data_IF_948752862771
#
_entry.id   IF_948752862771
#
_cell.length_a   1.000
_cell.length_b   1.000
_cell.length_c   1.000
_cell.angle_alpha   90.00
_cell.angle_beta   90.00
_cell.angle_gamma   90.00
#
_symmetry.space_group_name_H-M   'P 1'
#
loop_
_entity.id
_entity.type
_entity.pdbx_description
1 polymer ?
#
# COMPACT_ATOMS: atom_id res chain seq x y z
N UNK A 1 -21.28 -25.64 6.89
CA UNK A 1 -20.49 -26.64 7.58
C UNK A 1 -18.66 -25.98 7.68
N UNK A 2 -18.89 -24.34 8.32
CA UNK A 2 -17.61 -24.23 8.30
C UNK A 2 -17.24 -23.75 9.79
N UNK A 3 -18.76 -23.79 11.01
CA UNK A 3 -18.49 -23.72 12.21
C UNK A 3 -18.22 -24.69 13.22
N UNK A 4 -17.60 -26.14 12.36
CA UNK A 4 -18.01 -27.70 13.54
C UNK A 4 -16.16 -27.63 14.08
N UNK A 5 -15.32 -27.04 13.40
CA UNK A 5 -14.06 -26.85 13.84
C UNK A 5 -13.68 -26.13 14.65
N UNK A 6 -13.80 -26.38 15.91
CA UNK A 6 -13.21 -25.39 17.88
C UNK A 6 -11.91 -25.00 17.37
N UNK A 7 -10.86 -24.35 16.10
CA UNK A 7 -10.25 -24.29 15.81
C UNK A 7 -10.17 -22.50 16.26
N UNK A 8 -11.46 -21.98 15.67
CA UNK A 8 -11.40 -20.42 15.54
C UNK A 8 -12.02 -19.95 16.53
N UNK A 9 -12.46 -20.55 17.87
CA UNK A 9 -12.98 -20.74 19.21
C UNK A 9 -11.78 -19.60 20.10
N UNK A 10 -10.31 -20.22 20.00
CA UNK A 10 -9.34 -19.50 20.50
C UNK A 10 -8.32 -18.17 20.16
N UNK A 11 -9.12 -18.26 18.67
CA UNK A 11 -8.25 -17.22 17.74
C UNK A 11 -8.88 -16.25 18.02
N UNK A 12 -7.56 -14.76 18.30
CA UNK A 12 -8.48 -13.81 18.19
C UNK A 12 -8.70 -13.27 16.62
N UNK A 13 -9.65 -12.32 16.77
CA UNK A 13 -10.20 -12.01 15.04
C UNK A 13 -9.09 -12.11 14.00
N UNK A 14 -9.64 -13.21 13.34
CA UNK A 14 -8.69 -13.30 12.02
C UNK A 14 -10.03 -13.00 10.73
N UNK A 15 -9.28 -12.62 9.61
CA UNK A 15 -10.22 -12.43 8.60
C UNK A 15 -9.59 -12.85 7.53
N UNK A 16 -10.42 -13.84 5.93
CA UNK A 16 -9.12 -13.93 5.10
C UNK A 16 -9.56 -13.11 3.84
N UNK A 17 -8.83 -12.25 2.70
CA UNK A 17 -9.18 -12.18 1.99
C UNK A 17 -8.49 -12.78 0.30
N UNK A 18 -8.37 -12.44 -0.64
CA UNK A 18 -8.09 -12.65 -1.94
C UNK A 18 -7.74 -12.06 -2.96
N UNK A 19 -6.81 -11.13 -3.40
CA UNK A 19 -6.70 -9.92 -3.74
C UNK A 19 -6.61 -9.98 -5.64
N UNK A 20 -7.54 -9.77 -6.32
CA UNK A 20 -6.92 -9.52 -7.65
C UNK A 20 -7.25 -8.03 -8.25
N UNK A 21 -6.68 -7.59 -9.31
CA UNK A 21 -6.59 -6.62 -10.39
C UNK A 21 -8.36 -7.42 -10.92
N UNK A 22 -9.01 -6.30 -10.99
CA UNK A 22 -10.39 -6.32 -11.49
C UNK A 22 -10.70 -5.10 -12.30
N UNK A 23 -11.26 -5.23 -13.67
CA UNK A 23 -11.51 -4.61 -14.58
C UNK A 23 -13.46 -3.87 -13.88
N UNK A 24 -13.32 -2.66 -13.53
CA UNK A 24 -14.83 -2.18 -12.90
C UNK A 24 -15.45 -0.89 -13.76
N UNK A 25 -16.21 -1.26 -14.27
CA UNK A 25 -16.71 -0.23 -14.80
C UNK A 25 -18.43 0.09 -14.84
N UNK A 26 -18.94 1.46 -15.54
CA UNK A 26 -20.07 1.76 -14.67
C UNK A 26 -20.65 1.84 -16.41
N UNK A 27 -20.12 0.98 -17.63
CA UNK A 27 -20.86 1.10 -18.96
C UNK A 27 -19.92 1.97 -19.81
N UNK A 28 -20.08 3.78 -19.39
CA UNK A 28 -19.40 4.95 -19.85
C UNK A 28 -17.89 4.97 -19.70
N UNK A 29 -17.74 4.54 -18.22
CA UNK A 29 -16.09 4.71 -17.94
C UNK A 29 -15.22 3.13 -17.04
N UNK A 30 -14.29 2.64 -17.22
CA UNK A 30 -13.73 1.74 -16.83
C UNK A 30 -12.54 1.86 -16.27
N UNK A 31 -12.34 1.11 -15.08
CA UNK A 31 -10.58 1.39 -14.45
C UNK A 31 -10.29 -0.16 -13.92
N UNK A 32 -9.02 -0.29 -14.13
CA UNK A 32 -8.33 -1.42 -13.26
C UNK A 32 -7.73 -1.23 -11.99
N UNK A 33 -8.43 -1.72 -11.15
CA UNK A 33 -8.56 -1.40 -9.24
C UNK A 33 -8.13 -2.49 -9.05
N UNK A 34 -7.20 -2.75 -7.78
CA UNK A 34 -7.03 -3.46 -7.04
C UNK A 34 -8.29 -4.25 -5.96
N UNK A 35 -9.13 -5.03 -6.19
CA UNK A 35 -10.32 -5.29 -5.82
C UNK A 35 -9.82 -6.55 -4.22
N UNK A 36 -10.79 -6.79 -3.44
CA UNK A 36 -10.43 -7.85 -2.60
C UNK A 36 -11.80 -8.65 -2.55
N UNK A 37 -11.72 -10.01 -2.70
CA UNK A 37 -13.11 -10.71 -2.54
C UNK A 37 -12.72 -11.06 -1.14
N UNK A 38 -13.55 -10.92 -0.14
CA UNK A 38 -13.36 -11.09 1.41
C UNK A 38 -14.22 -12.03 1.94
N UNK A 39 -13.97 -12.70 2.87
CA UNK A 39 -14.41 -13.71 3.46
C UNK A 39 -15.42 -13.20 4.86
N UNK A 40 -16.88 -13.83 5.47
CA UNK A 40 -17.52 -12.98 5.92
C UNK A 40 -17.05 -12.66 7.25
N UNK A 41 -16.29 -13.29 7.35
CA UNK A 41 -15.84 -12.85 9.10
C UNK A 41 -15.19 -11.22 8.68
N UNK A 42 -15.06 -10.97 7.45
CA UNK A 42 -14.42 -9.64 7.22
C UNK A 42 -15.04 -8.52 7.69
N UNK A 43 -16.45 -8.75 7.68
CA UNK A 43 -17.38 -7.69 7.89
C UNK A 43 -17.47 -7.32 9.37
N UNK A 44 -17.20 -8.15 10.05
CA UNK A 44 -16.97 -7.97 11.96
C UNK A 44 -15.15 -7.36 12.07
N UNK A 45 -14.87 -7.92 11.39
CA UNK A 45 -13.52 -7.63 11.62
C UNK A 45 -12.56 -5.84 11.56
N UNK A 46 -13.19 -5.35 10.80
CA UNK A 46 -13.38 -3.59 10.57
C UNK A 46 -14.13 -2.69 11.22
N UNK A 47 -14.94 -3.27 11.70
CA UNK A 47 -16.06 -2.40 12.32
C UNK A 47 -16.41 -0.92 12.42
N UNK A 48 -16.00 -0.74 11.10
CA UNK A 48 -15.97 0.96 9.98
C UNK A 48 -17.97 1.19 9.84
N UNK A 49 -18.50 2.34 10.16
CA UNK A 49 -19.70 2.38 9.61
C UNK A 49 -19.64 2.55 8.08
N UNK A 50 -20.28 2.26 7.27
CA UNK A 50 -20.39 2.74 5.31
C UNK A 50 -20.59 4.46 5.48
N UNK A 51 -19.89 5.32 4.58
CA UNK A 51 -20.46 6.72 4.48
C UNK A 51 -22.13 6.75 3.93
N UNK A 52 -22.11 5.77 2.64
CA UNK A 52 -23.44 5.94 2.13
C UNK A 52 -23.81 4.15 2.25
N UNK A 53 -25.07 3.50 2.56
CA UNK A 53 -25.80 2.19 2.21
C UNK A 53 -24.96 1.38 3.60
N UNK A 54 -24.67 0.68 2.91
CA UNK A 54 -24.27 -0.63 4.25
C UNK A 54 -23.13 -1.71 4.61
N UNK A 55 -22.03 -1.70 5.02
CA UNK A 55 -21.04 -2.82 4.87
C UNK A 55 -21.79 -4.06 3.94
N UNK A 56 -20.72 -5.38 3.88
CA UNK A 56 -21.02 -6.58 3.18
C UNK A 56 -21.74 -7.20 5.09
N UNK A 57 -22.91 -8.19 4.43
CA UNK A 57 -23.21 -8.49 5.91
C UNK A 57 -23.47 -10.37 5.27
N UNK A 58 -23.94 -10.79 6.30
CA UNK A 58 -23.74 -12.71 6.33
C UNK A 58 -24.64 -13.15 5.75
N UNK A 59 -25.68 -12.28 4.50
CA UNK A 59 -26.83 -12.51 3.98
C UNK A 59 -26.00 -12.46 2.51
N UNK A 60 -25.11 -11.72 2.44
CA UNK A 60 -24.40 -11.67 0.74
C UNK A 60 -23.70 -12.44 0.71
N UNK A 61 -23.11 -13.47 1.85
CA UNK A 61 -21.95 -14.28 1.13
C UNK A 61 -22.55 -15.94 0.77
N UNK A 62 -24.17 -15.67 0.47
CA UNK A 62 -24.97 -16.71 -0.02
C UNK A 62 -24.66 -16.93 -1.24
N UNK A 63 -23.98 -18.62 -1.62
CA UNK A 63 -23.75 -18.46 -3.10
C UNK A 63 -25.25 -18.05 -4.18
N UNK A 64 -26.41 -17.82 -3.43
CA UNK A 64 -27.65 -17.38 -4.10
C UNK A 64 -27.43 -15.97 -4.06
N UNK A 65 -27.33 -15.66 -3.22
CA UNK A 65 -27.56 -13.95 -3.02
C UNK A 65 -26.98 -13.27 -4.57
N UNK A 66 -27.71 -12.30 -4.73
CA UNK A 66 -27.31 -10.91 -5.88
C UNK A 66 -26.26 -10.73 -5.90
N UNK A 67 -25.21 -11.18 -6.46
CA UNK A 67 -23.62 -10.15 -6.28
C UNK A 67 -24.10 -8.36 -5.84
N UNK A 68 -23.04 -8.13 -5.29
CA UNK A 68 -22.69 -7.29 -4.45
C UNK A 68 -21.61 -6.67 -4.38
N UNK A 69 -21.66 -5.27 -4.09
CA UNK A 69 -20.26 -5.09 -3.88
C UNK A 69 -19.97 -3.50 -3.23
N UNK A 70 -19.06 -3.63 -2.14
CA UNK A 70 -18.81 -2.49 -1.40
C UNK A 70 -17.41 -1.70 -1.97
N UNK A 71 -17.20 -0.12 -2.06
CA UNK A 71 -16.27 0.68 -3.10
C UNK A 71 -15.93 1.73 -2.31
N UNK A 72 -15.07 2.21 -2.39
CA UNK A 72 -14.16 3.16 -1.21
C UNK A 72 -14.47 4.74 -1.99
N UNK A 73 -14.11 5.48 -1.62
CA UNK A 73 -14.46 6.56 -1.49
C UNK A 73 -13.77 7.16 -2.91
N UNK A 74 -12.31 6.77 -2.81
CA UNK A 74 -11.87 7.31 -4.09
C UNK A 74 -12.85 6.40 -5.30
N UNK A 75 -12.90 5.32 -5.39
CA UNK A 75 -14.08 4.56 -6.62
C UNK A 75 -14.84 5.36 -6.89
N UNK A 76 -15.81 5.78 -5.80
CA UNK A 76 -17.15 6.64 -5.80
C UNK A 76 -17.08 7.65 -6.90
N UNK A 77 -15.58 8.54 -6.22
CA UNK A 77 -15.52 9.70 -6.81
C UNK A 77 -14.64 9.20 -8.06
N UNK A 78 -14.27 8.73 -8.70
CA UNK A 78 -13.82 8.53 -9.95
C UNK A 78 -14.58 7.79 -10.85
N UNK A 79 -15.51 7.03 -10.55
CA UNK A 79 -16.75 6.15 -11.47
C UNK A 79 -17.76 6.66 -11.19
N UNK A 80 -18.19 7.57 -10.58
CA UNK A 80 -19.50 8.13 -10.12
C UNK A 80 -20.03 9.30 -9.80
N UNK A 81 -18.69 10.25 -10.05
CA UNK A 81 -18.69 11.24 -9.82
C UNK A 81 -19.06 11.96 -8.31
N UNK A 82 -19.04 11.10 -7.23
CA UNK A 82 -19.38 11.52 -6.11
C UNK A 82 -20.94 11.68 -6.10
N UNK A 83 -22.25 11.09 -6.84
CA UNK A 83 -23.11 10.51 -6.94
C UNK A 83 -23.90 9.74 -5.49
N UNK A 84 -24.67 10.54 -4.80
CA UNK A 84 -24.81 10.42 -3.37
C UNK A 84 -25.97 9.33 -3.87
N UNK A 85 -26.80 8.81 -4.76
CA UNK A 85 -27.36 8.26 -5.09
C UNK A 85 -26.63 6.90 -5.90
N UNK A 86 -25.42 6.95 -5.64
CA UNK A 86 -24.60 5.49 -5.83
C UNK A 86 -25.27 3.96 -5.09
N UNK A 87 -26.26 3.78 -4.22
CA UNK A 87 -26.41 2.80 -3.78
C UNK A 87 -27.50 2.32 -4.28
N UNK A 88 -27.01 0.93 -4.84
CA UNK A 88 -28.33 0.25 -5.53
C UNK A 88 -28.17 0.46 -7.20
N UNK A 89 -27.26 1.35 -7.65
CA UNK A 89 -26.57 1.24 -8.69
C UNK A 89 -25.72 -0.03 -9.26
N UNK A 90 -25.62 -0.39 -10.29
CA UNK A 90 -25.08 -1.41 -10.99
C UNK A 90 -23.76 -0.81 -11.44
N UNK A 91 -22.72 -1.99 -11.15
CA UNK A 91 -21.21 -1.77 -11.77
C UNK A 91 -21.20 -3.07 -12.26
N UNK A 92 -19.99 -2.92 -13.32
CA UNK A 92 -19.63 -4.32 -13.50
C UNK A 92 -18.20 -4.66 -13.22
N UNK A 93 -17.56 -5.45 -12.92
CA UNK A 93 -16.90 -5.84 -12.41
C UNK A 93 -16.59 -7.30 -13.10
N UNK A 94 -15.15 -7.39 -13.79
CA UNK A 94 -15.08 -8.53 -14.97
C UNK A 94 -16.25 -8.66 -15.82
N UNK A 95 -16.92 -7.65 -15.99
CA UNK A 95 -18.15 -8.00 -17.11
C UNK A 95 -19.57 -8.44 -15.73
N UNK A 96 -19.67 -8.86 -14.78
CA UNK A 96 -20.26 -9.21 -14.04
C UNK A 96 -21.46 -8.44 -13.34
N UNK A 97 -22.28 -8.01 -13.81
CA UNK A 97 -22.93 -6.57 -13.58
C UNK A 97 -23.24 -7.22 -11.63
N UNK A 98 -22.89 -6.55 -10.70
CA UNK A 98 -23.03 -5.94 -9.06
C UNK A 98 -23.56 -4.90 -8.62
N UNK A 99 -24.78 -5.29 -7.68
CA UNK A 99 -25.03 -4.04 -7.06
C UNK A 99 -23.94 -3.41 -6.37
N UNK A 100 -24.10 -1.73 -6.14
CA UNK A 100 -23.21 -1.52 -5.05
C UNK A 100 -24.03 -1.38 -4.00
N UNK A 101 -24.13 -1.50 -2.62
CA UNK A 101 -24.41 -1.73 -1.54
C UNK A 101 -23.92 -0.64 -0.47
N UNK A 102 -22.65 -0.33 -0.61
CA UNK A 102 -22.11 0.82 0.41
C UNK A 102 -21.20 1.39 -0.32
N UNK A 103 -20.19 2.69 0.47
CA UNK A 103 -19.25 3.42 0.04
C UNK A 103 -18.32 3.99 1.23
N UNK A 104 -17.30 2.84 1.81
CA UNK A 104 -16.45 2.90 2.77
C UNK A 104 -16.12 4.48 2.67
N UNK A 105 -15.65 4.97 3.90
CA UNK A 105 -14.82 6.02 4.50
C UNK A 105 -13.28 5.96 3.51
N UNK A 106 -12.38 7.35 3.25
CA UNK A 106 -11.05 7.06 3.34
C UNK A 106 -10.18 6.09 4.30
N UNK A 107 -9.59 5.66 3.64
CA UNK A 107 -8.41 4.61 4.85
C UNK A 107 -8.97 3.81 5.36
N UNK A 108 -10.55 3.27 4.65
CA UNK A 108 -10.77 1.86 5.29
C UNK A 108 -10.07 0.76 5.00
N UNK A 109 -9.39 0.32 4.18
CA UNK A 109 -8.25 -0.53 3.97
C UNK A 109 -7.53 0.11 2.71
N UNK A 110 -6.00 -0.37 3.39
CA UNK A 110 -4.68 -0.16 2.04
C UNK A 110 -4.96 -0.57 1.19
N UNK A 111 -5.26 -2.34 1.66
CA UNK A 111 -5.18 -3.35 0.71
C UNK A 111 -6.19 -3.22 -0.50
N UNK A 112 -7.03 -2.46 -0.82
CA UNK A 112 -8.04 -2.59 -1.76
C UNK A 112 -8.79 -1.17 -1.98
N UNK A 113 -9.43 -1.35 -3.28
CA UNK A 113 -10.49 0.29 -3.64
C UNK A 113 -11.97 -0.42 -3.89
N UNK A 114 -12.00 -1.60 -3.50
CA UNK A 114 -13.59 -2.33 -3.64
C UNK A 114 -13.57 -3.89 -2.39
N UNK A 115 -14.76 -4.10 -2.38
CA UNK A 115 -15.26 -5.34 -0.97
C UNK A 115 -16.46 -6.23 -2.04
N UNK A 116 -15.82 -7.69 -2.29
CA UNK A 116 -17.02 -8.39 -2.80
C UNK A 116 -16.88 -9.63 -1.98
N UNK A 117 -18.06 -10.20 -1.78
CA UNK A 117 -18.37 -11.49 -1.07
C UNK A 117 -17.48 -12.17 -1.99
N UNK A 118 -16.78 -13.19 -1.10
CA UNK A 118 -15.54 -14.31 -1.79
C UNK A 118 -16.55 -15.74 -2.33
N UNK A 119 -16.95 -15.94 -2.83
CA UNK A 119 -17.60 -17.04 -3.78
C UNK A 119 -16.35 -18.37 -3.72
N UNK A 120 -16.57 -19.20 -3.42
CA UNK A 120 -15.47 -20.49 -3.96
C UNK A 120 -15.61 -20.93 -4.99
N UNK A 121 -14.93 -20.42 -6.41
CA UNK A 121 -14.66 -20.69 -7.46
C UNK A 121 -13.32 -21.46 -7.41
N UNK A 122 -14.00 -23.24 -7.84
CA UNK A 122 -12.91 -24.35 -7.56
C UNK A 122 -11.92 -24.59 -8.83
N UNK A 123 -10.98 -23.11 -8.97
CA UNK A 123 -9.78 -23.32 -10.00
C UNK A 123 -8.89 -22.01 -9.55
N UNK A 124 -8.35 -20.93 -8.63
CA UNK A 124 -7.50 -20.02 -8.55
C UNK A 124 -7.09 -19.87 -7.48
N UNK A 125 -7.25 -20.33 -6.08
CA UNK A 125 -6.60 -19.65 -4.75
C UNK A 125 -5.57 -20.59 -5.10
N UNK A 126 -4.35 -19.20 -5.43
CA UNK A 126 -2.72 -19.71 -5.53
C UNK A 126 -2.60 -19.38 -3.82
N UNK A 127 -2.76 -18.44 -3.80
CA UNK A 127 -2.77 -17.37 -1.87
C UNK A 127 -3.77 -17.50 -1.63
N UNK A 128 -3.59 -16.81 -0.34
CA UNK A 128 -4.69 -16.50 0.25
C UNK A 128 -4.03 -15.61 1.42
N UNK A 129 -4.29 -14.00 1.83
CA UNK A 129 -3.86 -13.59 2.47
C UNK A 129 -4.72 -13.23 3.84
N UNK A 130 -4.39 -13.67 4.97
CA UNK A 130 -4.39 -13.78 6.30
C UNK A 130 -4.26 -12.75 7.34
N UNK A 131 -5.30 -11.77 8.01
CA UNK A 131 -4.88 -10.62 8.39
C UNK A 131 -5.67 -11.34 9.71
N UNK A 132 -4.63 -10.94 10.46
CA UNK A 132 -4.65 -11.73 12.14
C UNK A 132 -3.27 -10.96 12.51
N UNK A 133 -3.75 -11.11 14.14
CA UNK A 133 -2.46 -10.53 15.51
C UNK A 133 -1.65 -11.62 16.09
N UNK A 134 -0.44 -12.44 15.60
CA UNK A 134 0.17 -12.60 16.01
C UNK A 134 0.83 -12.35 17.55
N UNK A 135 1.01 -13.82 18.33
CA UNK A 135 1.20 -13.31 19.66
C UNK A 135 2.84 -13.61 19.35
N UNK A 136 3.75 -14.03 18.92
CA UNK A 136 4.78 -14.34 18.38
C UNK A 136 5.05 -15.07 16.83
N UNK A 137 6.12 -15.52 16.64
CA UNK A 137 6.24 -15.89 15.23
C UNK A 137 6.08 -17.41 15.48
N UNK A 138 6.32 -18.33 16.35
CA UNK A 138 5.83 -19.26 16.44
C UNK A 138 4.08 -19.67 16.17
N UNK A 139 3.36 -18.79 17.03
CA UNK A 139 2.32 -18.92 17.09
C UNK A 139 1.49 -18.65 15.13
N UNK A 140 2.60 -17.40 14.78
CA UNK A 140 2.01 -17.05 13.23
C UNK A 140 2.06 -18.37 12.35
N UNK A 141 3.25 -18.70 12.57
CA UNK A 141 3.97 -19.95 11.50
C UNK A 141 2.65 -21.45 11.80
N UNK A 142 2.62 -21.39 12.67
CA UNK A 142 1.20 -22.27 12.93
C UNK A 142 0.04 -21.98 12.74
N UNK A 143 -0.40 -21.05 12.91
CA UNK A 143 -2.13 -20.47 12.46
C UNK A 143 -1.68 -20.65 10.98
N UNK A 144 -0.56 -20.32 10.22
CA UNK A 144 -0.10 -20.26 8.91
C UNK A 144 -0.41 -21.62 8.34
N UNK A 145 0.28 -22.65 9.03
CA UNK A 145 0.68 -24.39 8.67
C UNK A 145 -1.31 -25.02 8.92
N UNK A 146 -1.88 -24.26 9.91
CA UNK A 146 -3.15 -25.06 9.90
C UNK A 146 -4.06 -24.65 9.02
N UNK A 147 -4.24 -23.47 8.43
CA UNK A 147 -5.18 -22.78 7.96
C UNK A 147 -4.55 -23.10 6.19
N UNK A 148 -3.13 -23.09 6.14
CA UNK A 148 -3.38 -23.47 4.60
C UNK A 148 -3.16 -24.91 4.55
N UNK A 149 -2.95 -26.04 5.57
CA UNK A 149 -3.28 -27.47 5.53
C UNK A 149 -4.74 -28.03 5.16
N UNK A 150 -5.84 -27.00 6.01
CA UNK A 150 -7.16 -27.86 6.18
C UNK A 150 -7.66 -26.74 4.82
N UNK A 151 -7.53 -25.57 4.41
CA UNK A 151 -7.85 -25.00 3.15
C UNK A 151 -7.55 -25.75 2.13
N UNK A 152 -6.62 -26.32 1.89
CA UNK A 152 -6.36 -27.28 0.85
C UNK A 152 -6.75 -28.56 0.88
N UNK A 153 -7.10 -29.37 1.68
CA UNK A 153 -7.99 -30.22 1.91
C UNK A 153 -9.54 -29.91 1.48
N UNK A 154 -9.86 -28.86 1.99
CA UNK A 154 -11.48 -28.31 2.26
C UNK A 154 -11.17 -28.24 0.43
N UNK A 155 -10.66 -27.68 -0.10
CA UNK A 155 -10.11 -27.64 -1.75
C UNK A 155 -10.51 -29.09 -2.37
N UNK A 156 -9.32 -29.64 -1.97
CA UNK A 156 -9.09 -31.06 -2.54
C UNK A 156 -10.55 -31.95 -2.54
N UNK A 157 -11.10 -31.75 -1.19
CA UNK A 157 -12.66 -32.12 -1.00
C UNK A 157 -13.72 -31.94 -2.01
N UNK A 158 -13.48 -30.36 -2.20
CA UNK A 158 -14.71 -29.60 -3.72
C UNK A 158 -14.21 -29.83 -5.03
N UNK A 159 -13.58 -30.49 -5.46
CA UNK A 159 -13.21 -31.04 -7.01
C UNK A 159 -13.21 -32.43 -6.97
N UNK A 160 -13.39 -32.56 -8.18
CA UNK A 160 -13.40 -33.92 -9.17
C UNK A 160 -12.24 -34.98 -8.24
N UNK A 161 -12.18 -36.05 -8.54
CA UNK A 161 -10.89 -37.04 -8.29
C UNK A 161 -9.94 -36.89 -8.99
N UNK A 162 -10.17 -35.85 -10.33
CA UNK A 162 -8.74 -36.30 -11.47
C UNK A 162 -8.22 -35.11 -10.84
N UNK A 163 -8.87 -34.15 -10.33
CA UNK A 163 -7.89 -32.56 -9.93
C UNK A 163 -7.22 -32.86 -8.73
N UNK A 164 -7.72 -33.68 -7.93
CA UNK A 164 -7.15 -33.44 -6.46
C UNK A 164 -5.60 -33.46 -6.55
N UNK A 165 -5.05 -34.28 -6.91
CA UNK A 165 -3.85 -34.64 -6.54
C UNK A 165 -2.84 -33.52 -7.43
N UNK A 166 -3.42 -32.59 -8.16
CA UNK A 166 -2.51 -31.49 -8.85
C UNK A 166 -3.01 -30.49 -7.80
N UNK A 167 -3.82 -30.34 -6.63
CA UNK A 167 -4.17 -28.67 -6.03
C UNK A 167 -2.44 -28.84 -5.23
N UNK A 168 -2.10 -27.62 -5.81
CA UNK A 168 -1.41 -27.06 -4.41
C UNK A 168 -1.34 -26.91 -3.48
N UNK A 169 -0.81 -26.50 -2.49
CA UNK A 169 -0.67 -26.06 -0.81
C UNK A 169 -1.06 -25.04 -1.27
N UNK A 170 -2.02 -24.19 -0.46
CA UNK A 170 -2.81 -22.77 -0.21
C UNK A 170 -1.67 -21.94 0.53
N UNK A 171 -0.84 -21.28 -0.85
CA UNK A 171 0.47 -20.51 0.50
C UNK A 171 -1.04 -19.37 1.24
N UNK A 172 -0.82 -19.28 2.53
CA UNK A 172 -1.09 -18.28 3.65
C UNK A 172 -0.10 -17.20 4.06
N UNK A 173 -0.43 -16.17 3.60
CA UNK A 173 0.38 -14.92 3.77
C UNK A 173 -0.26 -14.26 4.87
N UNK A 174 0.46 -14.14 6.25
CA UNK A 174 0.16 -13.32 7.42
C UNK A 174 0.29 -11.69 7.21
N UNK A 175 -0.57 -10.92 7.62
CA UNK A 175 -0.57 -9.48 7.22
C UNK A 175 -0.55 -9.22 8.69
N UNK A 176 0.26 -8.75 9.23
CA UNK A 176 0.75 -8.25 10.95
C UNK A 176 -0.28 -6.86 10.94
N UNK A 177 -1.37 -6.43 11.27
CA UNK A 177 -1.54 -4.83 11.24
C UNK A 177 -0.81 -3.69 11.64
N UNK A 178 -0.11 -4.30 12.31
CA UNK A 178 1.34 -3.95 13.53
C UNK A 178 2.55 -3.50 11.91
N UNK A 179 2.52 -4.09 10.74
CA UNK A 179 3.95 -4.37 10.23
C UNK A 179 4.04 -3.68 8.89
N UNK A 180 3.02 -2.85 8.48
CA UNK A 180 2.58 -1.79 7.82
C UNK A 180 2.81 -0.39 7.82
N UNK A 181 3.60 -0.50 9.05
CA UNK A 181 4.51 0.79 8.81
C UNK A 181 6.19 0.43 8.91
N UNK A 182 6.80 -0.66 8.40
CA UNK A 182 7.93 -1.32 8.41
C UNK A 182 8.31 -1.98 7.22
N UNK A 183 7.47 -2.31 6.46
CA UNK A 183 7.76 -2.04 4.86
C UNK A 183 8.64 -1.01 4.75
N UNK A 184 9.94 -0.78 5.34
CA UNK A 184 11.01 0.39 5.27
C UNK A 184 11.06 1.00 3.85
N UNK A 185 10.63 0.51 2.95
CA UNK A 185 10.39 1.08 1.72
C UNK A 185 10.13 2.55 1.49
N UNK A 186 9.10 3.30 2.53
CA UNK A 186 8.96 4.89 2.38
C UNK A 186 10.64 5.38 3.33
N UNK A 187 10.85 4.55 4.35
CA UNK A 187 11.84 5.09 4.95
C UNK A 187 13.47 5.05 4.13
N UNK A 188 13.94 3.61 3.58
CA UNK A 188 14.49 3.26 2.37
C UNK A 188 14.24 4.83 1.38
N UNK A 189 13.71 5.03 0.67
CA UNK A 189 13.42 6.07 -0.72
C UNK A 189 13.51 7.22 0.33
N UNK A 190 13.20 7.83 1.28
CA UNK A 190 13.48 9.00 2.07
C UNK A 190 14.87 8.93 2.70
N UNK A 191 15.43 7.81 3.10
CA UNK A 191 16.92 7.78 3.43
C UNK A 191 17.85 8.06 1.57
N UNK A 192 17.45 7.42 0.73
CA UNK A 192 17.75 7.58 -0.33
C UNK A 192 17.55 8.70 -1.04
N UNK A 193 16.63 9.60 -0.88
CA UNK A 193 16.51 11.15 -1.45
C UNK A 193 17.33 11.63 -0.86
N UNK A 194 17.38 11.83 0.71
CA UNK A 194 17.68 12.63 1.66
C UNK A 194 19.72 12.10 1.36
N UNK A 195 20.26 10.91 1.16
CA UNK A 195 21.56 10.69 0.64
C UNK A 195 22.19 11.04 -0.99
N UNK A 196 21.14 11.20 -1.79
CA UNK A 196 21.07 12.65 -2.91
C UNK A 196 21.10 13.77 -2.77
N UNK A 197 20.38 14.25 -2.37
CA UNK A 197 20.26 15.82 -1.70
C UNK A 197 22.15 16.19 -1.32
N UNK A 198 22.18 15.30 -0.08
CA UNK A 198 23.40 15.42 0.53
C UNK A 198 24.65 15.45 -0.53
N UNK A 199 24.69 14.84 -1.45
CA UNK A 199 25.53 14.22 -2.18
C UNK A 199 25.94 15.47 -3.30
N UNK A 200 24.38 15.59 -4.09
CA UNK A 200 24.27 16.70 -4.71
C UNK A 200 24.64 18.48 -3.87
N UNK A 201 24.63 18.36 -2.62
CA UNK A 201 25.35 19.77 -2.02
C UNK A 201 26.52 19.76 -1.79
N UNK A 202 26.75 18.57 -1.63
CA UNK A 202 28.39 18.30 -1.37
C UNK A 202 29.68 18.41 -2.60
N UNK A 203 29.17 18.29 -3.88
CA UNK A 203 29.78 18.13 -4.86
C UNK A 203 29.02 20.01 -5.36
N UNK A 204 28.69 20.27 -5.29
CA UNK A 204 27.85 22.22 -5.26
C UNK A 204 28.99 22.58 -4.18
N UNK A 205 29.77 22.11 -3.05
CA UNK A 205 30.80 23.02 -2.17
C UNK A 205 31.75 22.64 -2.86
N UNK A 206 32.12 21.86 -3.10
CA UNK A 206 33.84 21.20 -3.34
C UNK A 206 33.94 22.38 -5.16
N UNK A 207 32.78 22.58 -5.66
CA UNK A 207 32.93 23.35 -7.51
C UNK A 207 33.20 24.62 -6.65
N UNK A 208 32.45 24.86 -5.68
CA UNK A 208 32.37 26.38 -4.74
C UNK A 208 34.04 27.12 -4.38
N UNK A 209 34.64 25.64 -3.73
CA UNK A 209 35.66 25.82 -3.31
C UNK A 209 37.21 25.90 -4.52
N UNK A 210 36.72 24.70 -5.17
CA UNK A 210 37.88 25.22 -5.84
C UNK A 210 37.38 26.63 -6.91
N UNK A 211 36.60 26.81 -7.24
CA UNK A 211 36.30 28.34 -7.73
C UNK A 211 36.77 29.80 -7.19
N UNK A 212 36.81 29.07 -5.74
CA UNK A 212 37.36 30.38 -5.02
C UNK A 212 38.75 30.20 -4.42
N UNK A 213 38.98 29.11 -4.42
CA UNK A 213 40.87 29.09 -4.58
C UNK A 213 41.14 29.58 -6.17
N UNK A 214 40.46 29.35 -6.82
CA UNK A 214 40.97 29.49 -8.52
C UNK A 214 40.86 31.08 -8.46
N UNK A 215 40.06 32.01 -7.87
CA UNK A 215 40.13 33.59 -8.06
C UNK A 215 40.92 33.50 -6.62
N UNK A 216 41.68 32.99 -5.29
CA UNK A 216 42.33 33.96 -4.31
C UNK A 216 43.81 33.81 -5.55
N UNK A 217 43.84 32.80 -6.13
CA UNK A 217 45.48 32.61 -6.97
C UNK A 217 45.72 33.67 -7.90
N UNK A 218 44.53 34.13 -8.70
CA UNK A 218 44.54 34.76 -9.59
C UNK A 218 44.88 36.75 -8.75
N UNK A 219 44.55 36.54 -8.08
CA UNK A 219 44.64 38.39 -7.16
C UNK A 219 45.92 37.69 -6.42
N UNK A 220 46.45 37.01 -5.72
CA UNK A 220 47.72 36.70 -5.52
C UNK A 220 48.74 37.01 -6.35
N UNK A 221 48.42 37.00 -7.96
CA UNK A 221 49.68 37.18 -9.07
C UNK A 221 49.41 39.57 -8.60
N UNK A 222 48.88 39.77 -8.90
CA UNK A 222 48.36 41.55 -8.47
C UNK A 222 48.90 42.27 -6.96
N UNK A 223 48.58 41.50 -6.02
CA UNK A 223 49.05 41.28 -5.32
C UNK A 223 50.99 41.78 -4.75
N UNK A 224 51.25 40.65 -5.54
CA UNK A 224 52.99 40.13 -5.43
C UNK A 224 53.63 41.06 -6.27
N UNK A 225 52.89 41.64 -7.68
CA UNK A 225 53.39 42.95 -8.15
C UNK A 225 52.57 44.14 -7.59
N UNK A 226 52.09 44.95 -6.84
CA UNK A 226 51.74 45.49 -5.67
C UNK A 226 52.89 45.78 -5.11
N UNK A 227 53.32 44.32 -4.54
CA UNK A 227 54.44 44.73 -3.05
C UNK A 227 55.05 44.90 -4.01
N UNK A 228 55.78 44.08 -4.68
CA UNK A 228 57.31 44.55 -5.93
C UNK A 228 57.06 46.03 -6.25
N UNK A 229 56.25 46.44 -6.33
CA UNK A 229 56.15 48.43 -6.52
C UNK A 229 56.19 48.95 -5.48
N UNK A 230 56.29 48.36 -4.56
CA UNK A 230 56.14 49.08 -2.74
C UNK A 230 55.25 49.70 -2.34
N UNK A 231 53.56 49.36 -2.45
CA UNK A 231 53.00 49.48 -2.03
C UNK A 231 52.87 49.08 -0.65
N UNK A 232 53.02 49.73 0.77
CA UNK A 232 53.57 48.96 1.74
C UNK A 232 51.95 48.82 2.65
N UNK A 233 52.11 47.60 2.97
CA UNK A 233 51.21 46.52 3.46
C UNK A 233 50.10 47.11 4.74
N UNK A 234 50.63 48.26 5.17
CA UNK A 234 49.54 49.16 6.36
C UNK A 234 48.00 49.70 5.35
N UNK A 235 48.60 50.18 4.41
CA UNK A 235 47.38 51.11 3.67
C UNK A 235 45.94 49.85 3.22
N UNK A 236 46.58 48.90 2.49
CA UNK A 236 45.44 47.99 2.00
C UNK A 236 44.74 46.99 3.07
N UNK A 237 45.10 47.10 3.82
CA UNK A 237 44.43 46.37 5.06
C UNK A 237 43.36 47.22 5.45
N UNK A 238 43.65 48.66 6.13
CA UNK A 238 42.55 49.54 6.52
C UNK A 238 41.51 49.64 5.86
N UNK A 239 41.65 49.32 4.56
CA UNK A 239 40.74 50.10 3.13
C UNK A 239 40.05 48.69 3.33
N UNK A 240 40.28 47.49 2.81
CA UNK A 240 39.31 46.70 2.85
C UNK A 240 38.53 46.17 4.15
N UNK A 241 38.69 46.32 5.42
CA UNK A 241 37.91 46.62 6.26
C UNK A 241 37.15 47.60 6.15
N UNK A 242 36.88 48.80 5.77
CA UNK A 242 36.29 49.75 5.67
C UNK A 242 35.30 49.46 4.60
N UNK A 243 35.13 48.79 3.87
CA UNK A 243 34.31 48.13 2.54
C UNK A 243 33.47 47.13 2.71
N UNK A 244 34.10 46.20 3.88
CA UNK A 244 33.11 45.24 4.27
C UNK A 244 32.04 45.46 5.29
N UNK A 245 31.88 46.98 5.74
CA UNK A 245 31.31 47.22 6.54
C UNK A 245 30.19 48.64 6.35
N UNK A 246 29.95 49.08 4.84
CA UNK A 246 29.34 49.64 3.92
C UNK A 246 28.46 48.62 2.87
#
# INVERSE_FOLDING_TARGET
MMEQAGVFGKMGEFTYFDSDDLWVSTGSIGESIRGLSVSKEYSSFNGRRALLGRPLSASDFDPSAPPVVVISNWLWQQLFAGNENVVGQTVFIDSVPSTVVGVMPEGYSAYGQLWRPYFYKSSAIRSMRLLFRPSNDAHEQLVKQIISERMTDSYRASLPQSQRESVEPVEVVSLSLVDESTDNMGVKILIASLVLVVAIVLVAAINISNLLLARALQHQRDAAIRAALGASSVVSFVNSLLKAYC
#
